data_IF_602775804377
#
_entry.id   IF_602775804377
#
_cell.length_a   1.000
_cell.length_b   1.000
_cell.length_c   1.000
_cell.angle_alpha   90.00
_cell.angle_beta   90.00
_cell.angle_gamma   90.00
#
_symmetry.space_group_name_H-M   'P 1'
#
loop_
_entity.id
_entity.type
_entity.pdbx_description
1 polymer ?
#
# COMPACT_ATOMS: atom_id res chain seq x y z
N UNK A 1 -12.52 -16.39 0.27
CA UNK A 1 -11.77 -14.48 0.15
C UNK A 1 -10.39 -14.47 -1.27
N UNK A 2 -10.92 -13.26 -1.43
CA UNK A 2 -10.15 -13.22 -2.93
C UNK A 2 -9.10 -11.57 -3.01
N UNK A 3 -8.13 -12.04 -3.32
CA UNK A 3 -6.50 -11.15 -3.48
C UNK A 3 -6.43 -10.58 -4.51
N UNK A 4 -6.30 -9.20 -4.75
CA UNK A 4 -5.28 -8.72 -6.15
C UNK A 4 -3.90 -8.34 -5.50
N UNK A 5 -2.91 -8.67 -6.17
CA UNK A 5 -1.65 -8.20 -5.34
C UNK A 5 -1.16 -7.54 -6.12
N UNK A 6 -0.40 -6.68 -5.92
CA UNK A 6 0.47 -5.31 -6.72
C UNK A 6 1.80 -4.90 -5.88
N UNK A 7 2.63 -4.76 -6.45
CA UNK A 7 4.18 -3.53 -5.65
C UNK A 7 4.32 -2.98 -6.93
N UNK A 8 5.44 -2.29 -6.93
CA UNK A 8 6.40 -1.41 -7.61
C UNK A 8 5.29 -0.51 -8.11
N UNK A 9 4.62 0.23 -7.72
CA UNK A 9 3.56 1.79 -8.33
C UNK A 9 4.62 2.68 -8.68
N UNK A 10 5.79 2.63 -8.07
CA UNK A 10 6.81 3.67 -8.11
C UNK A 10 6.20 5.42 -8.70
N UNK A 11 4.63 5.58 -7.94
CA UNK A 11 4.18 6.97 -8.39
C UNK A 11 4.86 7.69 -8.14
N UNK A 12 4.95 8.71 -9.57
CA UNK A 12 5.87 9.87 -9.65
C UNK A 12 6.97 10.10 -10.26
N UNK A 13 6.87 8.56 -10.84
CA UNK A 13 7.95 8.08 -11.87
C UNK A 13 8.19 8.97 -13.14
N UNK A 14 9.61 9.11 -13.60
CA UNK A 14 9.67 10.05 -14.83
C UNK A 14 10.81 8.99 -15.75
N UNK A 15 9.89 9.30 -16.79
CA UNK A 15 11.26 8.55 -18.17
C UNK A 15 11.83 9.74 -18.87
N UNK A 16 13.31 9.77 -18.39
CA UNK A 16 13.66 10.96 -18.78
C UNK A 16 13.29 12.21 -18.26
N UNK A 17 12.92 13.13 -19.09
CA UNK A 17 11.99 14.39 -18.39
C UNK A 17 10.67 14.12 -18.54
N UNK A 18 10.26 13.11 -19.12
CA UNK A 18 8.63 13.32 -19.02
C UNK A 18 8.05 12.17 -17.85
N UNK A 19 7.24 13.16 -17.51
CA UNK A 19 6.59 12.79 -16.25
C UNK A 19 5.17 11.40 -16.60
N UNK A 20 5.11 10.41 -15.64
CA UNK A 20 4.77 9.21 -15.91
C UNK A 20 3.26 8.98 -15.07
N UNK A 21 2.88 10.23 -14.35
CA UNK A 21 1.96 10.35 -13.36
C UNK A 21 0.49 10.12 -14.10
N UNK A 22 0.37 10.95 -15.06
CA UNK A 22 -1.43 10.74 -15.80
C UNK A 22 -1.24 9.27 -15.87
N UNK A 23 -0.58 8.53 -16.51
CA UNK A 23 -0.70 7.09 -16.87
C UNK A 23 -0.58 6.73 -15.72
N UNK A 24 0.11 6.46 -14.57
CA UNK A 24 0.03 6.02 -13.56
C UNK A 24 -1.78 6.10 -12.69
N UNK A 25 -2.15 7.01 -13.07
CA UNK A 25 -3.12 7.34 -12.15
C UNK A 25 -4.20 7.00 -13.28
N UNK A 26 -4.41 6.58 -14.61
CA UNK A 26 -5.00 5.82 -15.16
C UNK A 26 -5.37 4.36 -14.68
N UNK A 27 -3.69 4.04 -14.74
CA UNK A 27 -3.68 2.23 -14.17
C UNK A 27 -4.14 2.22 -13.28
N UNK A 28 -3.68 3.26 -12.45
CA UNK A 28 -4.74 2.79 -10.38
C UNK A 28 -6.29 3.08 -11.04
N UNK A 29 -7.24 3.80 -11.42
CA UNK A 29 -8.58 3.19 -11.75
C UNK A 29 -8.64 2.23 -12.26
N UNK A 30 -8.02 1.76 -13.58
CA UNK A 30 -8.14 0.51 -14.20
C UNK A 30 -8.24 -0.86 -13.17
N UNK A 31 -7.01 -0.61 -11.81
CA UNK A 31 -6.87 -2.11 -10.95
C UNK A 31 -8.01 -1.47 -10.03
N UNK A 32 -8.52 -0.16 -9.87
CA UNK A 32 -9.39 -0.33 -8.65
C UNK A 32 -10.77 -0.65 -9.61
N UNK A 33 -11.39 -0.48 -10.85
CA UNK A 33 -12.40 -0.85 -11.61
C UNK A 33 -12.44 -2.51 -11.38
N UNK A 34 -10.89 -3.46 -11.72
CA UNK A 34 -10.80 -4.93 -11.77
C UNK A 34 -11.23 -5.34 -10.53
N UNK A 35 -10.12 -4.39 -9.12
CA UNK A 35 -10.89 -5.03 -7.90
C UNK A 35 -12.78 -4.69 -7.87
N UNK A 36 -12.94 -3.94 -8.30
CA UNK A 36 -14.33 -4.38 -8.45
C UNK A 36 -15.13 -4.98 -8.85
N UNK A 37 -14.92 -5.45 -10.20
CA UNK A 37 -15.27 -6.36 -10.54
C UNK A 37 -15.40 -7.66 -10.82
N UNK A 38 -13.84 -7.85 -9.80
CA UNK A 38 -13.61 -9.19 -9.82
C UNK A 38 -14.09 -9.52 -8.03
N UNK A 39 -15.10 -8.75 -7.50
CA UNK A 39 -15.32 -8.99 -5.73
C UNK A 39 -14.02 -9.24 -5.09
N UNK A 40 -13.09 -8.17 -4.99
CA UNK A 40 -12.12 -8.49 -4.37
C UNK A 40 -12.54 -7.99 -3.02
N UNK A 41 -12.07 -9.15 -1.93
CA UNK A 41 -11.79 -8.56 -0.55
C UNK A 41 -10.86 -7.67 -0.15
N UNK A 42 -9.69 -7.80 -0.64
CA UNK A 42 -8.20 -7.08 -0.26
C UNK A 42 -7.48 -6.58 -2.13
N UNK A 43 -6.52 -5.24 -1.36
CA UNK A 43 -5.95 -4.64 -2.25
C UNK A 43 -4.35 -5.38 -1.59
N UNK A 44 -3.36 -5.81 -2.05
CA UNK A 44 -2.21 -6.07 -1.26
C UNK A 44 -1.04 -5.55 -2.25
N UNK A 45 -0.56 -3.97 -1.54
CA UNK A 45 0.59 -3.47 -2.18
C UNK A 45 1.38 -3.56 -1.50
N UNK A 46 2.71 -4.24 -2.46
CA UNK A 46 3.75 -4.80 -1.84
C UNK A 46 5.93 -3.81 -2.11
N UNK A 47 5.23 -3.23 -1.22
CA UNK A 47 6.38 -2.10 -1.67
C UNK A 47 6.21 -1.28 -2.94
N UNK A 48 7.16 -0.37 -3.08
CA UNK A 48 7.71 0.72 -3.42
C UNK A 48 6.63 1.57 -4.30
N UNK A 49 5.66 2.07 -3.28
CA UNK A 49 4.67 3.37 -3.89
C UNK A 49 4.81 4.09 -4.38
N UNK A 50 6.11 5.10 -3.90
CA UNK A 50 6.52 6.40 -4.82
C UNK A 50 7.70 5.71 -4.96
N UNK A 51 8.13 6.67 -6.22
CA UNK A 51 9.70 6.60 -6.86
C UNK A 51 10.59 6.24 -6.15
N UNK A 52 10.61 7.55 -5.37
CA UNK A 52 11.44 7.84 -4.03
C UNK A 52 10.98 8.28 -2.63
N UNK A 53 11.70 8.51 -1.79
CA UNK A 53 11.47 8.86 -0.11
C UNK A 53 10.85 10.25 -0.12
N UNK A 54 11.11 11.65 -1.44
CA UNK A 54 10.38 12.19 -1.54
C UNK A 54 9.60 12.89 -2.14
N UNK A 55 8.31 11.87 -2.41
CA UNK A 55 7.38 12.23 -3.64
C UNK A 55 6.53 13.65 -3.99
N UNK A 56 6.40 14.00 -5.36
CA UNK A 56 6.05 14.79 -5.06
C UNK A 56 4.30 14.83 -4.65
N UNK A 57 4.08 15.94 -4.36
CA UNK A 57 2.15 15.95 -3.55
C UNK A 57 1.26 15.21 -4.36
N UNK A 58 1.23 15.41 -5.64
CA UNK A 58 0.76 14.85 -6.76
C UNK A 58 0.45 13.07 -6.84
N UNK A 59 1.46 12.44 -6.83
CA UNK A 59 1.65 11.72 -6.45
C UNK A 59 1.39 10.52 -5.05
N UNK A 60 1.18 11.59 -3.90
CA UNK A 60 0.26 11.32 -2.72
C UNK A 60 -0.56 11.10 -2.63
N UNK A 61 -1.46 12.46 -3.63
CA UNK A 61 -3.34 12.66 -3.63
C UNK A 61 -3.36 11.63 -4.97
N UNK A 62 -2.50 11.10 -5.70
CA UNK A 62 -3.20 10.01 -6.68
C UNK A 62 -3.44 8.56 -5.38
N UNK A 63 -2.12 8.34 -4.61
CA UNK A 63 -2.61 7.26 -4.23
C UNK A 63 -3.77 7.44 -2.92
N UNK A 64 -3.37 8.30 -2.25
CA UNK A 64 -4.67 8.98 -1.20
C UNK A 64 -6.09 8.83 -2.00
N UNK A 65 -6.58 8.80 -3.34
CA UNK A 65 -7.47 8.70 -3.88
C UNK A 65 -7.87 7.36 -4.05
N UNK A 66 -6.34 6.40 -4.53
CA UNK A 66 -6.86 5.50 -4.69
C UNK A 66 -7.26 4.33 -3.60
N UNK A 67 -6.44 4.44 -2.95
CA UNK A 67 -6.84 3.72 -1.47
C UNK A 67 -8.21 3.98 -0.77
N UNK A 68 -8.15 5.46 -0.83
CA UNK A 68 -9.35 5.44 -0.24
C UNK A 68 -10.43 5.61 -0.76
N UNK A 69 -10.79 5.28 -2.91
CA UNK A 69 -11.80 4.63 -3.49
C UNK A 69 -12.00 3.08 -3.38
N UNK A 70 -10.76 2.39 -3.13
CA UNK A 70 -10.75 0.87 -2.63
C UNK A 70 -11.28 0.79 -1.63
N UNK A 71 -11.34 1.83 -0.36
CA UNK A 71 -12.29 1.71 0.93
C UNK A 71 -13.40 1.98 1.10
N UNK A 72 -13.75 3.11 -0.21
CA UNK A 72 -15.48 3.41 -0.41
C UNK A 72 -16.19 2.26 -0.80
N UNK A 73 -15.25 1.27 -1.77
CA UNK A 73 -15.89 -0.16 -2.19
C UNK A 73 -16.11 -1.18 -1.45
N UNK A 74 -15.53 -0.65 -0.04
CA UNK A 74 -15.59 -2.11 0.74
C UNK A 74 -14.45 -2.86 0.90
N UNK A 75 -13.47 -2.56 0.03
CA UNK A 75 -12.52 -3.31 -0.50
C UNK A 75 -11.18 -3.21 0.46
N UNK A 76 -10.95 -3.93 1.42
CA UNK A 76 -9.24 -3.57 2.57
C UNK A 76 -8.36 -3.28 1.29
N UNK A 77 -7.29 -2.64 2.13
CA UNK A 77 -5.78 -2.40 1.58
C UNK A 77 -4.81 -2.80 2.76
N UNK A 78 -4.42 -3.21 2.34
CA UNK A 78 -2.64 -3.45 3.02
C UNK A 78 -1.24 -3.08 2.03
N UNK A 79 -0.78 -2.25 2.28
CA UNK A 79 0.44 -1.97 1.92
C UNK A 79 1.84 -1.77 2.90
N UNK A 80 2.84 -2.26 2.03
CA UNK A 80 4.00 -1.68 2.80
C UNK A 80 4.69 -0.91 2.17
N UNK A 81 5.85 -0.01 2.65
CA UNK A 81 6.77 0.50 2.50
C UNK A 81 7.99 -0.29 1.70
N UNK A 82 8.64 -0.54 0.45
CA UNK A 82 9.64 -0.90 0.21
C UNK A 82 10.72 -0.07 0.38
N UNK A 83 11.72 0.08 -0.82
CA UNK A 83 13.26 0.43 -0.67
C UNK A 83 13.43 1.76 -0.95
N UNK A 84 12.59 2.11 -2.01
CA UNK A 84 12.98 3.88 -2.49
C UNK A 84 11.25 4.37 -1.79
N UNK A 85 10.96 3.84 -0.99
CA UNK A 85 9.61 4.55 0.18
C UNK A 85 10.41 5.54 1.11
N UNK A 86 9.86 6.39 1.47
CA UNK A 86 10.08 6.42 3.30
C UNK A 86 8.85 5.65 4.02
N UNK A 87 9.20 5.01 4.55
CA UNK A 87 8.23 4.89 5.73
C UNK A 87 7.13 5.08 6.63
N UNK A 88 8.14 6.38 7.07
CA UNK A 88 7.06 7.50 7.85
C UNK A 88 6.36 7.95 6.81
N UNK A 89 6.84 8.14 5.68
CA UNK A 89 5.40 9.22 4.40
C UNK A 89 4.58 8.45 4.39
N UNK A 90 4.50 6.71 4.00
CA UNK A 90 3.60 5.85 3.91
C UNK A 90 3.29 5.52 4.60
N UNK A 91 3.49 5.59 5.86
CA UNK A 91 3.21 5.23 7.56
C UNK A 91 2.02 6.29 7.72
N UNK A 92 2.33 7.84 7.09
CA UNK A 92 1.59 8.82 7.82
C UNK A 92 -0.28 8.66 7.80
N UNK A 93 -0.56 9.02 9.32
CA UNK A 93 -2.02 8.75 9.51
C UNK A 93 -2.41 7.20 9.74
N UNK A 94 -0.95 6.04 9.36
CA UNK A 94 -2.16 4.82 8.96
C UNK A 94 -2.51 4.22 10.75
N UNK A 95 -2.65 4.96 11.93
CA UNK A 95 -3.44 4.55 12.53
C UNK A 95 -4.88 4.97 12.78
N UNK A 96 -5.01 6.33 12.02
CA UNK A 96 -6.30 6.80 11.69
C UNK A 96 -6.92 6.08 10.79
N UNK A 97 -6.14 5.41 9.84
CA UNK A 97 -7.03 5.06 8.49
C UNK A 97 -7.04 3.49 8.21
N UNK A 98 -7.09 2.65 9.33
CA UNK A 98 -7.33 1.70 9.96
C UNK A 98 -8.62 1.05 10.31
N UNK A 99 -9.43 2.22 10.54
CA UNK A 99 -10.64 2.05 10.99
C UNK A 99 -11.60 2.87 9.49
N UNK A 100 -10.98 2.55 8.65
CA UNK A 100 -11.37 2.74 7.11
C UNK A 100 -11.30 1.64 6.62
N UNK A 101 -10.52 -0.02 6.83
CA UNK A 101 -10.04 -0.56 6.24
C UNK A 101 -8.54 -0.55 5.78
N UNK A 102 -7.91 0.40 5.58
CA UNK A 102 -6.66 0.50 5.15
C UNK A 102 -5.64 0.24 6.14
N UNK A 103 -4.69 -0.84 5.78
CA UNK A 103 -3.95 -1.09 6.77
C UNK A 103 -2.30 -0.74 6.28
N UNK A 104 -1.61 -0.14 6.55
CA UNK A 104 -0.31 0.38 6.20
C UNK A 104 0.56 -0.25 7.31
N UNK A 105 1.96 -0.57 7.00
CA UNK A 105 2.90 -1.23 8.05
C UNK A 105 3.38 0.43 8.34
N UNK A 106 3.74 0.39 10.08
CA UNK A 106 4.62 0.79 10.60
C UNK A 106 6.04 1.02 10.14
N UNK A 107 6.89 1.97 10.35
CA UNK A 107 8.16 1.41 11.31
C UNK A 107 8.02 -0.05 11.93
N UNK A 108 9.16 -0.92 11.13
CA UNK A 108 9.52 -2.33 12.22
C UNK A 108 10.24 -2.10 13.36
N UNK A 109 9.85 -2.67 14.54
CA UNK A 109 10.20 -2.35 15.80
C UNK A 109 10.27 -4.25 16.83
N UNK A 110 10.47 -5.01 15.54
CA UNK A 110 10.74 -6.62 16.24
C UNK A 110 9.71 -6.98 15.90
N UNK A 111 8.69 -6.51 16.38
CA UNK A 111 7.98 -7.71 15.17
C UNK A 111 6.58 -6.95 14.60
N UNK A 112 5.87 -8.08 13.72
CA UNK A 112 5.11 -8.09 12.52
C UNK A 112 3.69 -7.55 13.15
N UNK A 113 3.18 -6.68 12.47
CA UNK A 113 1.82 -6.12 12.51
C UNK A 113 1.01 -7.29 11.93
N UNK A 114 -0.09 -7.75 12.34
CA UNK A 114 -1.33 -8.31 12.12
C UNK A 114 -2.59 -8.18 12.11
N UNK A 115 -3.13 -8.12 11.05
CA UNK A 115 -4.38 -8.19 10.78
C UNK A 115 -5.35 -9.54 10.29
N UNK A 116 -6.05 -9.61 11.15
CA UNK A 116 -7.45 -10.51 10.61
C UNK A 116 -8.38 -10.32 9.59
N UNK A 117 -8.74 -11.22 8.93
CA UNK A 117 -10.12 -11.18 7.81
C UNK A 117 -10.63 -12.70 8.27
N UNK A 118 -11.60 -12.56 8.05
CA UNK A 118 -12.68 -13.45 8.14
C UNK A 118 -14.09 -13.82 7.50
N UNK A 119 -14.00 -15.26 6.65
CA UNK A 119 -15.11 -15.41 5.82
C UNK A 119 -15.65 -16.65 5.93
N UNK A 120 -16.86 -16.91 5.19
CA UNK A 120 -17.21 -18.42 5.63
C UNK A 120 -16.24 -19.81 5.77
N UNK A 121 -15.31 -19.62 4.90
CA UNK A 121 -14.26 -20.50 5.28
C UNK A 121 -13.42 -20.65 6.06
N UNK A 122 -13.08 -19.40 6.74
CA UNK A 122 -12.40 -19.43 8.03
C UNK A 122 -11.55 -17.97 7.95
N UNK A 123 -10.61 -17.71 9.12
CA UNK A 123 -9.96 -17.06 9.36
C UNK A 123 -8.39 -16.68 8.44
N UNK A 124 -7.98 -15.84 8.08
CA UNK A 124 -6.90 -15.52 7.37
C UNK A 124 -5.87 -14.05 8.39
N UNK A 125 -4.85 -14.38 8.84
CA UNK A 125 -3.73 -13.64 8.94
C UNK A 125 -2.81 -12.72 7.92
N UNK A 126 -3.06 -11.60 7.77
CA UNK A 126 -2.27 -10.91 7.17
C UNK A 126 -1.21 -10.10 8.14
N UNK A 127 0.44 -10.46 7.63
CA UNK A 127 1.15 -10.17 8.39
C UNK A 127 2.23 -8.94 7.47
N UNK A 128 2.27 -8.15 8.00
CA UNK A 128 2.88 -6.53 7.40
C UNK A 128 4.01 -6.69 7.71
N UNK A 129 5.51 -7.12 6.55
CA UNK A 129 6.43 -6.48 6.75
C UNK A 129 7.06 -5.39 5.73
N UNK A 130 7.45 -4.67 6.43
CA UNK A 130 8.01 -3.20 5.25
C UNK A 130 9.62 -3.71 4.90
N UNK A 131 9.90 -3.08 4.00
CA UNK A 131 11.52 -2.65 3.31
C UNK A 131 12.10 -2.65 4.49
N UNK A 132 13.12 -3.56 5.28
CA UNK A 132 13.71 -3.25 6.58
C UNK A 132 15.34 -3.77 6.53
N UNK A 133 16.04 -2.27 6.59
CA UNK A 133 17.40 -2.67 6.53
C UNK A 133 18.13 -3.53 7.22
N UNK A 134 19.23 -4.09 7.49
CA UNK A 134 19.97 -4.95 8.76
C UNK A 134 20.28 -4.16 9.75
N UNK A 135 20.49 -2.96 10.08
CA UNK A 135 20.84 -1.98 10.59
C UNK A 135 19.60 -1.86 11.96
N UNK A 136 18.66 -1.65 10.89
CA UNK A 136 16.56 -1.98 11.31
C UNK A 136 16.57 -2.62 12.52
N UNK A 137 16.95 -4.31 11.94
CA UNK A 137 17.04 -5.01 12.40
C UNK A 137 18.02 -5.32 14.18
N UNK A 138 19.63 -4.92 13.87
CA UNK A 138 20.21 -5.00 14.79
C UNK A 138 19.29 -3.98 15.87
N UNK A 139 19.00 -2.80 15.69
CA UNK A 139 18.59 -1.80 16.94
C UNK A 139 17.29 -3.19 17.64
N UNK A 140 16.51 -3.40 17.30
CA UNK A 140 15.46 -4.60 17.97
C UNK A 140 16.37 -5.77 18.67
N UNK A 141 17.12 -6.08 18.32
CA UNK A 141 17.95 -7.28 18.95
C UNK A 141 19.41 -6.96 19.60
#
# INVERSE_FOLDING_TARGET
>A
MRFIHTADLHLGKRLHDVPLLEDQIYMLDELRKLAIARGADAVMIAGDVYQSSSPPSEAMSAFDGFVTALAAAGIRVFAVSGNHDSERRVAYLASLVRGSGIYVSERFTGTLQQFTMEDEHGKLVVSLLPFIKPINVRRCY
#
